data_IF_452681167851
#
_entry.id   IF_452681167851
#
_cell.length_a   1.000
_cell.length_b   1.000
_cell.length_c   1.000
_cell.angle_alpha   90.00
_cell.angle_beta   90.00
_cell.angle_gamma   90.00
#
_symmetry.space_group_name_H-M   'P 1'
#
loop_
_entity.id
_entity.type
_entity.pdbx_description
1 polymer ?
#
# COMPACT_ATOMS: atom_id res chain seq x y z
N UNK A 1 15.74 -7.33 -19.96
CA UNK A 1 14.68 -8.73 -18.57
C UNK A 1 13.84 -7.61 -18.12
N UNK A 2 12.43 -7.88 -18.22
CA UNK A 2 11.38 -6.72 -17.32
C UNK A 2 11.67 -7.29 -16.68
N UNK A 3 11.19 -5.90 -15.56
CA UNK A 3 11.18 -6.52 -14.21
C UNK A 3 10.11 -7.29 -13.77
N UNK A 4 8.95 -7.17 -14.82
CA UNK A 4 8.02 -8.61 -14.02
C UNK A 4 8.35 -9.81 -14.31
N UNK A 5 9.07 -10.26 -14.97
CA UNK A 5 9.71 -11.70 -15.20
C UNK A 5 10.19 -12.19 -14.09
N UNK A 6 10.38 -11.86 -12.94
CA UNK A 6 10.56 -12.25 -12.22
C UNK A 6 9.85 -11.22 -10.96
N UNK A 7 9.11 -10.95 -10.73
CA UNK A 7 7.86 -10.06 -9.99
C UNK A 7 7.61 -11.10 -9.00
N UNK A 8 8.09 -11.04 -7.70
CA UNK A 8 7.15 -11.72 -6.47
C UNK A 8 6.42 -10.99 -5.99
N UNK A 9 5.74 -12.08 -4.55
CA UNK A 9 4.61 -11.40 -3.71
C UNK A 9 6.11 -10.97 -2.59
N UNK A 10 7.01 -11.68 -2.38
CA UNK A 10 8.02 -11.33 -1.53
C UNK A 10 8.59 -9.59 -1.49
N UNK A 11 9.09 -9.60 -2.76
CA UNK A 11 9.18 -7.92 -2.94
C UNK A 11 8.23 -7.11 -2.43
N UNK A 12 7.20 -7.56 -3.06
CA UNK A 12 6.16 -6.52 -1.72
C UNK A 12 6.07 -6.32 -0.97
N UNK A 13 6.27 -7.45 -0.26
CA UNK A 13 5.97 -7.88 1.21
C UNK A 13 7.37 -7.28 1.67
N UNK A 14 8.45 -6.97 1.50
CA UNK A 14 9.84 -6.76 1.68
C UNK A 14 9.65 -4.87 1.76
N UNK A 15 9.33 -3.87 0.73
CA UNK A 15 8.88 -3.14 0.59
C UNK A 15 7.80 -2.67 1.54
N UNK A 16 6.59 -2.69 1.73
CA UNK A 16 5.82 -2.88 2.43
C UNK A 16 5.18 -3.74 3.79
N UNK A 17 6.36 -3.53 4.82
CA UNK A 17 5.87 -4.43 5.95
C UNK A 17 4.53 -4.49 6.54
N UNK A 18 3.83 -3.83 6.10
CA UNK A 18 2.50 -3.67 6.74
C UNK A 18 1.31 -3.95 6.23
N UNK A 19 1.89 -4.81 4.92
CA UNK A 19 1.15 -5.30 4.66
C UNK A 19 1.26 -6.88 4.40
N UNK A 20 2.45 -7.03 5.30
CA UNK A 20 2.32 -8.35 5.49
C UNK A 20 2.21 -8.36 7.39
N UNK A 21 1.57 -9.45 7.41
CA UNK A 21 1.44 -9.82 9.26
C UNK A 21 2.88 -10.08 9.08
N UNK A 22 3.71 -8.99 9.42
CA UNK A 22 5.45 -9.35 10.24
C UNK A 22 5.01 -10.20 11.85
N UNK A 23 3.38 -10.03 12.35
CA UNK A 23 3.14 -10.07 13.24
C UNK A 23 3.04 -11.39 13.42
N UNK A 24 2.39 -12.19 12.35
CA UNK A 24 2.36 -13.54 12.18
C UNK A 24 3.39 -14.77 12.73
N UNK A 25 4.65 -14.36 12.55
CA UNK A 25 5.80 -15.20 13.48
C UNK A 25 6.49 -14.83 14.53
N UNK A 26 6.06 -13.30 14.91
CA UNK A 26 6.32 -12.87 16.21
C UNK A 26 5.12 -13.16 17.09
N UNK A 27 3.90 -13.21 16.71
CA UNK A 27 2.91 -13.10 17.44
C UNK A 27 1.32 -14.08 17.35
N UNK A 28 2.63 -14.87 16.45
CA UNK A 28 1.29 -16.57 16.81
C UNK A 28 1.02 -16.50 17.97
N UNK A 29 -0.55 -16.98 17.86
CA UNK A 29 -0.43 -17.31 20.01
C UNK A 29 0.28 -18.73 20.21
N UNK A 30 0.91 -18.96 21.01
CA UNK A 30 1.56 -20.04 21.57
C UNK A 30 0.29 -20.17 23.20
N UNK A 31 0.14 -21.47 23.20
CA UNK A 31 -0.53 -21.74 24.36
C UNK A 31 0.17 -22.16 26.24
N UNK A 32 -0.14 -21.22 26.93
CA UNK A 32 0.48 -21.19 28.07
C UNK A 32 1.30 -19.84 28.49
N UNK A 33 1.49 -18.80 26.84
CA UNK A 33 1.94 -18.10 27.21
C UNK A 33 1.14 -16.58 27.55
N UNK A 34 1.99 -15.76 28.73
CA UNK A 34 1.01 -14.70 29.33
C UNK A 34 0.59 -13.26 28.38
N UNK A 35 -0.30 -13.59 27.97
CA UNK A 35 -0.39 -12.12 27.06
C UNK A 35 -1.14 -10.92 27.47
N UNK A 36 -0.04 -9.36 27.73
CA UNK A 36 -0.72 -8.81 27.81
C UNK A 36 -2.10 -7.55 27.31
N UNK A 37 -2.80 -6.78 28.44
CA UNK A 37 -3.47 -5.60 27.29
C UNK A 37 -3.02 -5.65 26.26
N UNK A 38 -3.92 -5.19 25.14
CA UNK A 38 -3.57 -4.81 24.33
C UNK A 38 -2.84 -5.84 23.18
N UNK A 39 -1.97 -7.01 23.43
CA UNK A 39 -1.56 -7.70 22.91
C UNK A 39 -2.55 -7.64 21.49
N UNK A 40 -1.38 -8.23 20.03
CA UNK A 40 -2.42 -8.72 19.49
C UNK A 40 -1.52 -10.38 18.98
N UNK A 41 -2.48 -11.39 18.84
CA UNK A 41 -1.85 -12.76 18.07
C UNK A 41 -2.86 -13.03 17.32
N UNK A 42 -2.15 -13.92 16.10
CA UNK A 42 -2.91 -14.60 15.35
C UNK A 42 -2.97 -16.21 15.99
N UNK A 43 -4.36 -16.18 15.85
CA UNK A 43 -4.72 -17.65 15.64
C UNK A 43 -6.33 -18.03 14.95
N UNK A 44 -5.67 -19.01 14.38
CA UNK A 44 -6.57 -19.69 13.33
C UNK A 44 -7.38 -19.00 12.84
N UNK A 45 -6.24 -18.22 11.97
CA UNK A 45 -6.76 -17.43 10.85
C UNK A 45 -6.90 -16.15 10.95
N UNK A 46 -7.70 -15.42 12.11
CA UNK A 46 -7.90 -14.65 13.04
C UNK A 46 -6.45 -13.87 13.87
N UNK A 47 -6.94 -12.64 13.64
CA UNK A 47 -6.42 -11.81 14.70
C UNK A 47 -7.07 -11.24 15.88
N UNK A 48 -6.42 -11.44 17.24
CA UNK A 48 -7.46 -11.24 18.23
C UNK A 48 -6.38 -10.27 19.25
N UNK A 49 -6.99 -9.17 20.05
CA UNK A 49 -6.57 -8.47 21.18
C UNK A 49 -7.14 -8.64 22.17
N UNK A 50 -6.05 -8.51 23.29
CA UNK A 50 -6.38 -9.04 24.83
C UNK A 50 -6.88 -7.59 25.27
N UNK A 51 -7.70 -7.98 26.02
CA UNK A 51 -8.81 -7.18 26.55
C UNK A 51 -8.03 -6.58 27.80
N UNK A 52 -7.62 -7.70 28.50
CA UNK A 52 -7.23 -7.92 29.98
C UNK A 52 -5.37 -8.94 30.23
N UNK A 53 -4.91 -8.82 30.48
CA UNK A 53 -3.78 -10.04 30.69
C UNK A 53 -4.54 -11.21 30.76
N UNK A 54 -3.73 -12.20 30.64
CA UNK A 54 -4.30 -13.59 30.23
C UNK A 54 -3.84 -14.08 29.69
N UNK A 55 -3.63 -15.63 29.67
CA UNK A 55 -3.19 -17.13 29.35
C UNK A 55 -4.72 -17.68 28.45
N UNK A 56 -5.43 -17.34 28.51
CA UNK A 56 -6.77 -17.99 27.88
C UNK A 56 -6.34 -18.00 26.26
N UNK A 57 -7.38 -18.68 25.52
CA UNK A 57 -7.18 -19.04 23.90
C UNK A 57 -8.20 -17.81 24.04
N UNK A 58 -7.55 -17.31 22.40
CA UNK A 58 -8.04 -16.17 21.72
C UNK A 58 -9.30 -16.48 21.35
N UNK A 59 -10.12 -17.39 21.03
CA UNK A 59 -11.47 -17.73 21.02
C UNK A 59 -12.19 -17.25 21.97
N UNK A 60 -11.74 -16.97 23.77
CA UNK A 60 -12.76 -16.91 25.27
C UNK A 60 -12.94 -15.07 24.68
N UNK A 61 -14.02 -14.97 24.66
CA UNK A 61 -14.95 -13.30 23.82
C UNK A 61 -14.22 -12.50 25.26
N UNK A 62 -14.73 -12.86 26.65
CA UNK A 62 -14.17 -12.28 27.51
C UNK A 62 -12.50 -11.76 27.75
N UNK A 63 -12.21 -12.20 27.25
CA UNK A 63 -10.29 -12.42 27.49
C UNK A 63 -10.03 -11.03 25.87
N UNK A 64 -10.62 -11.69 25.29
CA UNK A 64 -10.17 -11.10 23.76
C UNK A 64 -10.95 -10.84 22.87
N UNK A 65 -11.07 -10.24 21.91
CA UNK A 65 -11.48 -9.44 20.93
C UNK A 65 -11.06 -9.90 19.13
N UNK A 66 -11.72 -9.87 18.49
CA UNK A 66 -11.55 -9.74 17.24
C UNK A 66 -10.88 -8.50 16.69
N UNK A 67 -9.63 -8.51 16.52
CA UNK A 67 -8.74 -7.33 16.25
C UNK A 67 -9.20 -7.49 14.31
N UNK A 68 -9.97 -6.09 13.81
CA UNK A 68 -9.74 -6.13 12.69
C UNK A 68 -9.32 -5.12 12.25
N UNK A 69 -8.35 -5.31 11.83
CA UNK A 69 -7.58 -4.64 10.62
C UNK A 69 -7.80 -4.85 9.13
N UNK A 70 -8.45 -3.21 8.99
CA UNK A 70 -8.41 -3.86 7.32
C UNK A 70 -7.70 -4.46 6.50
N UNK A 71 -6.64 -4.06 6.30
CA UNK A 71 -5.23 -4.38 5.63
C UNK A 71 -4.79 -5.59 6.02
N UNK A 72 -4.75 -5.92 7.75
CA UNK A 72 -3.81 -7.13 7.32
C UNK A 72 -4.95 -8.60 8.02
N UNK A 73 -6.32 -8.31 7.70
CA UNK A 73 -6.89 -9.29 7.50
C UNK A 73 -7.43 -9.74 5.94
N UNK A 74 -7.36 -8.92 5.04
CA UNK A 74 -8.02 -9.19 3.97
C UNK A 74 -6.30 -9.12 2.87
N UNK A 75 -5.16 -8.60 3.11
CA UNK A 75 -3.82 -8.56 2.11
C UNK A 75 -4.06 -10.50 2.30
N UNK A 76 -4.42 -10.65 0.92
CA UNK A 76 -3.12 -12.07 0.56
C UNK A 76 -2.66 -11.99 -0.02
N UNK A 77 -2.00 -13.22 -0.63
CA UNK A 77 -1.14 -13.65 -1.75
C UNK A 77 -1.74 -13.25 -3.38
N UNK A 78 -2.53 -13.28 -3.56
CA UNK A 78 -3.56 -13.37 -4.71
C UNK A 78 -4.19 -11.82 -4.22
N UNK A 79 -4.53 -11.70 -3.85
CA UNK A 79 -5.01 -9.99 -3.48
C UNK A 79 -3.41 -9.17 -4.30
N UNK A 80 -1.68 -9.09 -3.89
CA UNK A 80 -1.00 -8.86 -4.39
C UNK A 80 -0.82 -9.04 -5.33
N UNK A 81 -0.97 -10.16 -6.40
CA UNK A 81 -0.87 -10.38 -7.69
C UNK A 81 -2.12 -9.59 -8.57
N UNK A 82 -3.08 -9.92 -7.81
CA UNK A 82 -4.50 -8.92 -8.95
C UNK A 82 -4.16 -7.68 -9.02
N UNK A 83 -3.29 -7.04 -8.20
CA UNK A 83 -2.90 -5.52 -8.24
C UNK A 83 -1.69 -5.52 -8.82
N UNK A 84 -0.95 -6.34 -8.87
CA UNK A 84 0.35 -6.53 -9.99
C UNK A 84 -0.28 -6.20 -11.11
N UNK A 85 -1.60 -7.03 -11.60
CA UNK A 85 -2.07 -7.26 -12.60
C UNK A 85 -2.58 -5.84 -13.53
N UNK A 86 -3.21 -5.64 -12.38
CA UNK A 86 -3.55 -3.93 -12.52
C UNK A 86 -2.71 -2.87 -13.27
N UNK A 87 -1.50 -2.54 -12.25
CA UNK A 87 -0.06 -1.86 -11.93
C UNK A 87 0.33 -2.12 -13.36
N UNK A 88 0.35 -3.41 -13.90
CA UNK A 88 1.14 -3.85 -15.26
C UNK A 88 0.65 -2.80 -16.51
N UNK A 89 -0.78 -2.53 -16.49
CA UNK A 89 -1.19 -2.16 -17.43
C UNK A 89 -1.46 -0.82 -17.33
N UNK A 90 -1.07 -0.42 -16.30
CA UNK A 90 -0.78 1.40 -16.60
C UNK A 90 1.31 1.63 -16.52
N UNK A 91 1.74 0.62 -16.33
CA UNK A 91 2.95 1.31 -16.08
C UNK A 91 4.26 0.48 -17.18
N UNK A 92 4.80 1.75 -17.64
CA UNK A 92 6.02 1.93 -18.73
C UNK A 92 7.32 1.59 -17.77
N UNK A 93 7.85 0.48 -18.04
CA UNK A 93 8.98 0.33 -17.37
C UNK A 93 10.50 1.14 -18.21
N UNK A 94 9.64 1.18 -19.54
CA UNK A 94 10.87 1.77 -20.04
C UNK A 94 11.07 3.54 -20.20
N UNK A 95 10.40 4.06 -19.68
CA UNK A 95 10.51 5.60 -18.76
C UNK A 95 12.27 5.20 -17.74
N UNK A 96 12.66 4.15 -17.26
CA UNK A 96 13.18 3.88 -16.16
C UNK A 96 15.14 3.56 -16.78
N UNK A 97 15.81 4.09 -16.74
CA UNK A 97 17.15 3.41 -17.10
C UNK A 97 17.75 2.14 -15.68
N UNK A 98 17.46 2.03 -14.82
CA UNK A 98 17.43 1.08 -13.89
C UNK A 98 16.63 0.48 -13.13
N UNK A 99 16.62 -0.67 -13.21
CA UNK A 99 15.03 -2.04 -13.25
C UNK A 99 14.77 -1.45 -11.78
N UNK A 100 15.69 -1.38 -10.92
CA UNK A 100 16.02 -1.50 -9.24
C UNK A 100 14.66 -0.41 -8.81
N UNK A 101 15.08 0.98 -9.41
CA UNK A 101 14.27 2.63 -9.51
C UNK A 101 12.81 2.24 -10.46
N UNK A 102 12.76 1.44 -11.38
CA UNK A 102 11.46 0.55 -11.87
C UNK A 102 10.91 -0.33 -11.29
N UNK A 103 10.94 -1.00 -10.26
CA UNK A 103 10.43 -1.86 -9.80
C UNK A 103 9.60 -1.59 -8.48
N UNK A 104 11.02 -0.54 -7.92
CA UNK A 104 10.20 0.14 -6.61
C UNK A 104 9.37 1.13 -6.65
N UNK A 105 9.22 1.74 -7.96
CA UNK A 105 8.06 3.17 -8.48
C UNK A 105 6.99 2.00 -8.76
N UNK A 106 6.92 0.86 -9.53
CA UNK A 106 5.74 -0.11 -10.03
C UNK A 106 5.41 -0.43 -8.55
N UNK A 107 6.04 -0.77 -7.47
CA UNK A 107 5.22 -1.39 -6.03
C UNK A 107 4.54 -0.34 -5.41
N UNK A 108 4.90 0.61 -5.69
CA UNK A 108 3.83 1.89 -5.37
C UNK A 108 2.69 2.01 -6.02
N UNK A 109 2.51 1.63 -7.14
CA UNK A 109 1.62 1.53 -8.22
C UNK A 109 0.61 0.44 -7.69
N UNK A 110 0.80 -1.20 -7.50
CA UNK A 110 0.52 -1.75 -7.07
C UNK A 110 -0.15 -1.17 -5.25
N UNK A 111 0.70 -1.31 -5.15
CA UNK A 111 -0.03 -0.51 -3.37
C UNK A 111 -0.93 0.22 -3.73
N UNK A 112 -1.05 1.04 -4.37
CA UNK A 112 -2.34 1.78 -4.76
C UNK A 112 -3.52 1.25 -5.16
N UNK A 113 -3.32 0.62 -5.96
CA UNK A 113 -4.36 -0.48 -6.73
C UNK A 113 -5.05 -1.14 -5.39
N UNK A 114 -4.36 -1.99 -4.77
CA UNK A 114 -4.26 -2.70 -3.61
C UNK A 114 -5.46 -2.12 -2.60
N UNK A 115 -4.87 -0.97 -2.04
CA UNK A 115 -5.48 0.10 -0.92
C UNK A 115 -7.11 0.15 -1.95
N UNK A 116 -6.92 0.42 -2.84
CA UNK A 116 -8.30 1.21 -3.99
C UNK A 116 -9.27 -0.09 -3.72
N UNK A 117 -9.06 -1.31 -4.21
CA UNK A 117 -9.77 -1.92 -3.77
C UNK A 117 -10.38 -2.65 -2.57
N UNK A 118 -9.32 -2.54 -1.35
CA UNK A 118 -9.97 -2.77 -0.21
C UNK A 118 -11.17 -2.02 0.04
N UNK A 119 -10.38 -0.67 -0.38
CA UNK A 119 -11.30 0.96 0.22
C UNK A 119 -13.02 0.59 -0.61
N UNK A 120 -12.84 -0.04 -2.40
CA UNK A 120 -14.12 -0.08 -2.65
C UNK A 120 -15.11 -1.42 -2.09
N UNK A 121 -14.23 -2.68 -1.45
CA UNK A 121 -14.75 -3.61 -0.95
C UNK A 121 -15.61 -2.92 0.36
N UNK A 122 -15.09 -2.05 1.48
CA UNK A 122 -15.18 -1.98 2.46
C UNK A 122 -16.71 -0.56 2.26
N UNK A 123 -16.58 -0.20 1.13
CA UNK A 123 -17.45 1.07 0.95
C UNK A 123 -16.95 2.66 1.42
N UNK A 124 -15.77 2.53 1.30
CA UNK A 124 -14.63 3.38 1.61
C UNK A 124 -14.73 4.87 0.62
N UNK A 125 -15.21 4.15 -0.37
CA UNK A 125 -14.78 5.05 -1.22
C UNK A 125 -15.11 6.90 -1.41
N UNK A 126 -13.71 6.81 -1.13
CA UNK A 126 -13.02 8.61 -1.64
C UNK A 126 -13.52 9.05 -2.80
N UNK A 127 -14.58 9.88 -2.91
CA UNK A 127 -14.84 10.67 -4.45
C UNK A 127 -14.26 11.76 -4.16
N UNK A 128 -12.79 11.82 -4.75
CA UNK A 128 -11.58 13.37 -4.78
C UNK A 128 -10.78 12.92 -4.05
N UNK A 129 -9.79 14.14 -4.02
CA UNK A 129 -8.15 14.30 -3.48
C UNK A 129 -8.38 14.45 -2.09
N UNK A 130 -8.20 13.72 -0.97
CA UNK A 130 -8.27 14.46 0.13
C UNK A 130 -6.98 15.46 0.49
N UNK A 131 -7.83 16.41 0.92
CA UNK A 131 -6.96 17.62 1.30
C UNK A 131 -6.80 17.49 2.53
N UNK A 132 -7.59 17.06 3.55
CA UNK A 132 -7.25 17.08 4.95
C UNK A 132 -8.46 15.76 5.72
N UNK A 133 -7.39 15.41 6.55
CA UNK A 133 -8.30 14.54 7.63
C UNK A 133 -8.45 14.98 9.23
N UNK A 134 -9.18 15.22 9.90
CA UNK A 134 -9.75 15.15 11.36
C UNK A 134 -10.17 14.35 11.80
N UNK A 135 -9.61 13.92 12.95
CA UNK A 135 -9.94 13.49 14.01
C UNK A 135 -10.06 14.03 15.64
N UNK A 136 -11.11 14.41 15.80
CA UNK A 136 -11.37 15.20 16.79
C UNK A 136 -11.04 16.43 17.00
N UNK A 137 -10.51 16.91 17.46
CA UNK A 137 -9.82 18.56 17.81
C UNK A 137 -8.51 18.25 16.87
N UNK A 138 -7.82 17.66 16.31
CA UNK A 138 -6.55 16.85 15.46
C UNK A 138 -7.17 17.37 13.98
N UNK A 139 -6.46 18.41 13.18
CA UNK A 139 -6.78 18.14 11.80
C UNK A 139 -5.33 18.20 10.94
N UNK A 140 -4.79 17.46 10.16
CA UNK A 140 -3.67 17.07 9.40
C UNK A 140 -4.17 17.99 7.67
N UNK A 141 -3.52 18.63 7.32
CA UNK A 141 -3.63 19.10 5.76
C UNK A 141 -2.81 18.42 5.19
N UNK A 142 -3.27 17.86 4.05
CA UNK A 142 -1.95 16.90 3.01
C UNK A 142 -2.41 17.99 1.57
N UNK A 143 -1.06 18.30 1.58
CA UNK A 143 -0.64 19.74 0.40
C UNK A 143 0.04 18.60 -0.42
N UNK A 144 -0.65 18.20 -1.94
CA UNK A 144 -0.04 17.15 -2.95
C UNK A 144 0.13 18.76 -3.65
N UNK A 145 1.57 18.46 -4.07
CA UNK A 145 2.22 19.81 -4.97
C UNK A 145 1.47 20.02 -6.30
N UNK A 146 1.24 21.14 -6.62
CA UNK A 146 0.18 21.95 -7.79
C UNK A 146 0.77 21.12 -8.69
N UNK A 147 2.03 20.92 -9.18
CA UNK A 147 2.56 19.80 -10.71
C UNK A 147 1.53 18.56 -10.98
N UNK A 148 1.51 17.84 -9.87
CA UNK A 148 0.70 16.39 -9.69
C UNK A 148 -0.76 16.88 -9.78
N UNK A 149 -1.32 17.76 -9.20
CA UNK A 149 -2.74 17.91 -8.54
C UNK A 149 -3.41 18.66 -9.99
N UNK A 150 -2.62 19.67 -10.55
CA UNK A 150 -2.92 19.80 -11.90
C UNK A 150 -2.82 18.88 -13.59
N UNK A 151 -2.48 17.99 -12.94
CA UNK A 151 -1.94 16.98 -14.27
C UNK A 151 -2.93 15.99 -13.98
N UNK A 152 -4.09 15.80 -14.73
CA UNK A 152 -5.47 14.47 -15.08
C UNK A 152 -4.77 13.32 -14.92
N UNK A 153 -3.80 12.99 -15.44
CA UNK A 153 -2.82 11.62 -15.40
C UNK A 153 -2.46 11.00 -14.23
N UNK A 154 -2.06 12.09 -13.24
CA UNK A 154 -1.77 11.93 -12.29
C UNK A 154 -2.60 12.00 -11.09
N UNK A 155 -3.25 13.28 -11.42
CA UNK A 155 -4.23 13.11 -10.29
C UNK A 155 -5.04 12.06 -9.47
N UNK A 156 -5.23 11.44 -10.54
CA UNK A 156 -6.05 10.46 -10.76
C UNK A 156 -5.45 8.90 -9.05
N UNK A 157 -3.91 9.35 -9.12
CA UNK A 157 -3.31 8.51 -8.31
C UNK A 157 -3.31 9.30 -7.02
N UNK A 158 -3.72 10.11 -6.90
CA UNK A 158 -3.36 10.79 -5.52
C UNK A 158 -5.01 10.64 -4.21
N UNK A 159 -5.45 9.80 -4.43
CA UNK A 159 -6.73 9.29 -4.05
C UNK A 159 -6.20 8.17 -2.63
N UNK A 160 -5.17 7.67 -2.63
CA UNK A 160 -4.21 6.92 -1.69
C UNK A 160 -2.79 7.89 -1.31
N UNK A 161 -2.08 7.63 -0.15
CA UNK A 161 -1.04 7.83 0.20
C UNK A 161 0.04 7.03 -1.10
N UNK A 162 -0.31 6.00 -0.99
CA UNK A 162 0.88 5.18 -2.13
C UNK A 162 0.76 5.72 -3.83
N UNK A 163 -0.33 5.87 -3.81
CA UNK A 163 -0.84 6.34 -5.30
C UNK A 163 0.13 7.81 -5.50
N UNK A 164 -0.40 8.94 -4.34
CA UNK A 164 0.40 10.18 -4.03
C UNK A 164 1.96 10.10 -4.59
N UNK A 165 2.27 9.07 -3.41
CA UNK A 165 4.38 8.90 -3.61
C UNK A 165 4.40 7.73 -5.13
N UNK A 166 3.27 7.30 -5.80
CA UNK A 166 3.97 7.00 -7.29
C UNK A 166 4.17 7.95 -8.24
N UNK A 167 2.90 8.77 -8.02
CA UNK A 167 2.77 10.02 -8.99
C UNK A 167 3.70 11.19 -8.74
N UNK A 168 4.63 11.46 -7.01
CA UNK A 168 5.63 12.24 -7.11
C UNK A 168 6.79 11.35 -7.42
N UNK A 169 7.18 10.02 -7.58
CA UNK A 169 7.96 9.52 -7.96
C UNK A 169 8.19 9.42 -9.57
N UNK A 170 7.29 9.44 -10.61
CA UNK A 170 6.86 8.83 -11.75
C UNK A 170 7.49 9.87 -12.53
N UNK A 171 7.08 11.32 -11.69
CA UNK A 171 6.90 13.13 -12.31
C UNK A 171 8.04 13.19 -13.03
N UNK A 172 8.83 13.19 -12.28
CA UNK A 172 10.47 13.59 -13.10
C UNK A 172 11.08 13.15 -14.02
N UNK A 173 10.69 11.76 -14.73
CA UNK A 173 10.63 10.38 -15.86
C UNK A 173 9.69 11.58 -17.08
N UNK A 174 8.04 11.60 -16.57
CA UNK A 174 7.66 12.11 -17.60
C UNK A 174 7.87 13.43 -18.15
N UNK A 175 8.21 13.99 -17.64
CA UNK A 175 9.16 15.96 -18.04
C UNK A 175 10.57 15.81 -18.83
N UNK A 176 11.23 14.52 -18.19
CA UNK A 176 12.72 14.49 -18.48
C UNK A 176 12.28 13.96 -19.78
N UNK A 177 11.72 13.24 -20.59
CA UNK A 177 11.23 12.27 -21.68
C UNK A 177 10.44 13.77 -22.37
N UNK A 178 10.18 14.34 -21.74
CA UNK A 178 9.54 16.00 -22.99
C UNK A 178 10.59 16.46 -23.17
N UNK A 179 11.44 16.78 -22.06
CA UNK A 179 12.55 17.81 -22.85
C UNK A 179 13.32 17.09 -23.75
N UNK A 180 13.85 15.58 -23.70
CA UNK A 180 14.37 15.23 -24.92
C UNK A 180 14.03 15.25 -26.33
N UNK A 181 12.56 15.21 -26.23
CA UNK A 181 11.89 15.29 -27.70
C UNK A 181 11.76 16.81 -28.03
N UNK A 182 11.94 17.84 -27.56
CA UNK A 182 12.04 19.50 -27.71
C UNK A 182 13.37 19.91 -28.07
N UNK A 183 14.44 19.13 -27.98
CA UNK A 183 16.17 19.50 -28.23
C UNK A 183 16.22 18.81 -29.40
N UNK A 184 15.10 17.90 -30.29
CA UNK A 184 15.30 18.15 -31.66
C UNK A 184 15.11 18.74 -32.81
N UNK A 185 16.24 19.56 -32.78
CA UNK A 185 17.00 19.95 -33.38
C UNK A 185 16.29 20.33 -35.48
N UNK A 186 16.28 21.45 -35.55
CA UNK A 186 16.31 22.06 -37.32
C UNK A 186 17.67 22.79 -37.02
N UNK A 187 18.34 21.63 -37.68
CA UNK A 187 19.56 22.09 -38.83
C UNK A 187 18.91 21.90 -40.14
N UNK A 188 18.99 23.38 -40.55
CA UNK A 188 18.90 23.74 -42.00
C UNK A 188 20.12 23.21 -43.29
#
# INVERSE_FOLDING_TARGET
MSIFDNLTVAQFKTQFPRFTPQYLSSVAYISGNTYFKNNIVYYEGAFYKAKKDTTALPTVTTDWSVYEDSVLNYTQDNDIMEAYGEARVNFNESLFGDDAIALRVFLFLAAHYLITDFNNALGLNQIGIPTSKSVGSVSEGYTIPPYIQNNPALSMYCTTGYGTKYATLIYPYLIGNIMLFKGGVTTA
#
